data_IF_549351984777
#
_entry.id   IF_549351984777
#
_cell.length_a   1.000
_cell.length_b   1.000
_cell.length_c   1.000
_cell.angle_alpha   90.00
_cell.angle_beta   90.00
_cell.angle_gamma   90.00
#
_symmetry.space_group_name_H-M   'P 1'
#
loop_
_entity.id
_entity.type
_entity.pdbx_description
1 polymer ?
#
# COMPACT_ATOMS: atom_id res chain seq x y z
N UNK A 1 29.43 14.66 12.56
CA UNK A 1 30.05 14.07 10.88
C UNK A 1 29.63 15.31 9.99
N UNK A 2 30.65 15.60 10.01
CA UNK A 2 30.68 17.04 9.12
C UNK A 2 30.16 16.32 7.74
N UNK A 3 28.88 17.48 7.13
CA UNK A 3 28.19 17.04 6.01
C UNK A 3 29.64 17.03 4.65
N UNK A 4 29.81 16.12 3.85
CA UNK A 4 30.83 16.20 2.99
C UNK A 4 29.73 16.69 1.70
N UNK A 5 30.15 17.83 0.92
CA UNK A 5 29.37 18.55 0.19
C UNK A 5 28.76 17.48 -1.02
N UNK A 6 27.26 17.41 -0.55
CA UNK A 6 26.80 16.53 -1.09
C UNK A 6 26.41 17.02 -2.99
N UNK A 7 27.28 16.36 -3.60
CA UNK A 7 27.86 16.71 -5.02
C UNK A 7 26.75 15.78 -5.87
N UNK A 8 26.21 16.42 -6.74
CA UNK A 8 25.18 16.20 -7.52
C UNK A 8 23.82 16.30 -7.93
N UNK A 9 22.86 15.68 -8.84
CA UNK A 9 21.53 16.15 -8.35
C UNK A 9 20.69 14.77 -8.72
N UNK A 10 19.75 14.81 -7.92
CA UNK A 10 18.91 13.37 -8.30
C UNK A 10 17.27 14.65 -8.77
N UNK A 11 16.50 13.86 -10.19
CA UNK A 11 14.85 13.49 -9.81
C UNK A 11 14.20 12.13 -9.84
N UNK A 12 13.38 13.06 -9.54
CA UNK A 12 11.93 11.80 -8.73
C UNK A 12 10.59 12.10 -9.69
N UNK A 13 10.26 11.29 -10.58
CA UNK A 13 9.49 10.87 -11.24
C UNK A 13 7.71 10.76 -10.42
N UNK A 14 7.10 11.95 -10.23
CA UNK A 14 6.01 11.11 -9.07
C UNK A 14 6.20 11.67 -7.64
N UNK A 15 4.81 12.54 -7.42
CA UNK A 15 4.92 12.82 -6.31
C UNK A 15 3.51 12.17 -5.15
N UNK A 16 3.67 10.89 -5.52
CA UNK A 16 2.65 10.19 -4.07
C UNK A 16 3.66 9.73 -3.13
N UNK A 17 3.19 8.81 -2.05
CA UNK A 17 3.72 8.28 -1.05
C UNK A 17 5.36 7.97 -1.69
N UNK A 18 4.91 6.97 -2.68
CA UNK A 18 6.78 6.64 -2.98
C UNK A 18 7.83 7.74 -3.00
N UNK A 19 7.12 8.76 -4.12
CA UNK A 19 8.14 9.67 -4.78
C UNK A 19 8.28 10.51 -3.53
N UNK A 20 7.72 11.07 -2.66
CA UNK A 20 7.87 11.64 -1.53
C UNK A 20 8.82 11.28 -0.69
N UNK A 21 9.16 9.73 -0.22
CA UNK A 21 9.78 8.86 0.41
C UNK A 21 11.31 8.72 -0.31
N UNK A 22 11.22 8.61 -1.83
CA UNK A 22 12.54 8.77 -2.60
C UNK A 22 12.95 9.94 -1.92
N UNK A 23 12.45 11.09 -2.32
CA UNK A 23 13.00 12.38 -2.67
C UNK A 23 13.31 13.04 -0.97
N UNK A 24 12.81 12.24 0.04
CA UNK A 24 12.91 12.80 1.38
C UNK A 24 14.77 11.60 1.66
N UNK A 25 14.76 10.79 0.73
CA UNK A 25 16.08 9.82 1.41
C UNK A 25 17.14 10.70 0.17
N UNK A 26 16.66 10.68 -1.01
CA UNK A 26 17.62 11.45 -1.74
C UNK A 26 18.33 12.68 -1.16
N UNK A 27 17.26 13.41 -0.79
CA UNK A 27 17.78 14.70 0.08
C UNK A 27 19.45 14.91 1.08
N UNK A 28 19.53 13.31 1.43
CA UNK A 28 20.12 13.05 2.27
C UNK A 28 22.14 12.94 1.39
N UNK A 29 21.85 12.55 0.31
CA UNK A 29 22.56 11.82 -0.86
C UNK A 29 23.23 12.89 -1.86
N UNK A 30 22.39 13.61 -2.44
CA UNK A 30 22.12 15.28 -3.44
C UNK A 30 22.05 16.20 -2.95
N UNK A 31 22.91 17.18 -3.51
CA UNK A 31 22.75 18.49 -3.64
C UNK A 31 21.71 18.89 -3.85
N UNK A 32 21.03 18.66 -4.98
CA UNK A 32 19.45 19.14 -5.52
C UNK A 32 18.45 17.78 -5.66
N UNK A 33 17.37 17.97 -5.33
CA UNK A 33 16.30 17.02 -5.64
C UNK A 33 14.87 17.40 -5.96
N UNK A 34 14.46 17.17 -7.22
CA UNK A 34 13.72 17.58 -8.17
C UNK A 34 12.52 16.72 -8.30
N UNK A 35 11.86 16.61 -7.85
CA UNK A 35 10.06 16.02 -7.51
C UNK A 35 9.46 16.61 -8.96
N UNK A 36 9.42 15.86 -10.09
CA UNK A 36 8.57 15.94 -11.14
C UNK A 36 6.83 15.66 -10.54
N UNK A 37 6.18 16.11 -11.14
CA UNK A 37 4.52 15.99 -10.48
C UNK A 37 3.50 16.25 -11.55
N UNK A 38 2.64 15.59 -12.66
CA UNK A 38 1.69 15.85 -13.46
C UNK A 38 0.71 16.88 -12.75
N UNK A 39 0.41 16.66 -11.62
CA UNK A 39 -0.41 17.46 -10.86
C UNK A 39 -0.20 18.63 -10.73
N UNK A 40 -1.10 20.06 -10.22
CA UNK A 40 -0.84 20.52 -9.32
C UNK A 40 -1.16 19.95 -7.89
N UNK A 41 0.00 20.24 -7.50
CA UNK A 41 -0.16 19.62 -5.42
C UNK A 41 -0.80 20.46 -4.77
N UNK A 42 -2.51 20.29 -4.31
CA UNK A 42 -2.71 21.15 -3.23
C UNK A 42 -1.70 21.21 -1.95
N UNK A 43 -2.25 21.70 -0.78
CA UNK A 43 -1.62 22.31 0.50
C UNK A 43 -2.61 21.57 1.47
N UNK A 44 -3.25 21.15 1.01
CA UNK A 44 -4.19 20.17 1.60
C UNK A 44 -4.53 19.18 1.93
N UNK A 45 -5.50 18.14 2.40
CA UNK A 45 -5.62 16.88 2.23
C UNK A 45 -6.68 16.40 1.38
N UNK A 46 -6.40 17.31 0.18
CA UNK A 46 -7.74 16.91 -0.63
C UNK A 46 -7.20 15.59 -1.98
N UNK A 47 -8.49 14.93 -2.48
CA UNK A 47 -7.80 13.87 -3.31
C UNK A 47 -7.08 14.12 -4.79
N UNK A 48 -6.46 14.21 -5.59
CA UNK A 48 -5.88 14.52 -6.78
C UNK A 48 -6.02 13.70 -8.04
N UNK A 49 -6.07 13.81 -8.75
CA UNK A 49 -6.24 12.91 -10.14
C UNK A 49 -5.42 11.64 -10.54
N UNK A 50 -4.22 12.45 -9.77
CA UNK A 50 -2.72 11.13 -9.95
C UNK A 50 -2.77 10.12 -9.23
N UNK A 51 -3.83 10.48 -8.19
CA UNK A 51 -3.69 9.30 -6.71
C UNK A 51 -5.21 8.93 -6.58
N UNK A 52 -6.23 8.41 -7.70
CA UNK A 52 -7.31 8.22 -7.78
C UNK A 52 -8.00 6.92 -6.74
N UNK A 53 -6.71 5.90 -5.97
CA UNK A 53 -7.21 5.56 -4.77
C UNK A 53 -7.13 6.18 -3.39
N UNK A 54 -6.37 7.27 -3.53
CA UNK A 54 -6.96 8.65 -2.13
C UNK A 54 -8.22 8.74 -1.77
N UNK A 55 -9.32 8.16 -2.32
CA UNK A 55 -10.85 8.07 -1.85
C UNK A 55 -10.84 6.78 -1.21
N UNK A 56 -10.14 5.36 -1.65
CA UNK A 56 -10.38 4.34 -0.82
C UNK A 56 -9.95 4.16 0.42
N UNK A 57 -10.25 3.20 1.51
CA UNK A 57 -10.09 3.03 2.76
C UNK A 57 -8.69 2.56 2.91
N UNK A 58 -7.47 2.97 3.84
CA UNK A 58 -6.75 3.28 4.09
C UNK A 58 -6.33 3.14 5.73
N UNK A 59 -5.60 2.67 6.03
CA UNK A 59 -4.79 2.02 6.95
C UNK A 59 -3.39 1.91 7.20
N UNK A 60 -2.61 3.49 8.45
CA UNK A 60 -1.42 2.82 8.11
C UNK A 60 -0.37 1.46 8.80
N UNK A 61 -0.05 0.63 8.41
CA UNK A 61 0.44 -0.63 8.92
C UNK A 61 1.30 -0.51 9.72
N UNK A 62 1.95 -0.73 10.59
CA UNK A 62 2.67 -0.84 11.95
C UNK A 62 4.14 -0.67 11.14
N UNK A 63 4.33 -1.80 9.95
CA UNK A 63 5.55 -1.17 9.51
C UNK A 63 5.98 -0.34 8.56
N UNK A 64 5.03 0.18 7.88
CA UNK A 64 5.04 1.71 7.07
C UNK A 64 5.22 2.71 8.40
N UNK A 65 4.55 2.57 9.49
CA UNK A 65 4.67 3.17 10.62
C UNK A 65 5.66 3.83 10.88
N UNK A 66 6.71 2.80 11.29
CA UNK A 66 7.83 2.58 12.16
C UNK A 66 8.90 3.13 10.74
N UNK A 67 8.85 2.51 9.83
CA UNK A 67 9.59 3.77 8.49
C UNK A 67 9.30 5.13 8.36
N UNK A 68 8.27 5.49 8.33
CA UNK A 68 7.88 6.96 8.34
C UNK A 68 8.25 7.71 9.27
N UNK A 69 7.92 7.12 10.61
CA UNK A 69 8.63 7.84 11.74
C UNK A 69 10.08 7.90 11.85
N UNK A 70 10.97 7.21 11.15
CA UNK A 70 12.18 6.81 11.07
C UNK A 70 12.87 7.78 10.28
N UNK A 71 12.13 7.96 9.06
CA UNK A 71 12.53 9.21 8.08
C UNK A 71 12.00 10.71 8.40
N UNK A 72 11.00 10.73 9.02
CA UNK A 72 10.40 12.31 9.29
C UNK A 72 10.30 11.53 10.61
N UNK A 73 11.20 11.93 11.65
CA UNK A 73 11.33 11.76 12.88
C UNK A 73 9.65 12.90 13.64
N UNK A 74 9.21 12.30 14.67
CA UNK A 74 7.84 12.64 15.20
C UNK A 74 6.25 13.04 14.12
N UNK A 75 6.65 12.13 13.04
CA UNK A 75 5.84 12.11 12.14
C UNK A 75 4.31 11.33 12.57
N UNK A 76 4.34 10.52 13.42
CA UNK A 76 3.08 9.27 14.08
C UNK A 76 2.71 10.67 15.10
N UNK A 77 2.98 11.18 16.03
CA UNK A 77 2.97 12.10 16.87
C UNK A 77 2.07 12.95 16.16
N UNK A 78 2.54 13.82 14.74
CA UNK A 78 1.53 14.86 14.64
C UNK A 78 0.82 14.15 13.62
N UNK A 79 0.73 13.23 13.07
CA UNK A 79 -0.72 12.19 12.45
C UNK A 79 -1.57 11.92 13.62
N UNK A 80 -1.41 11.86 14.94
CA UNK A 80 -2.28 11.60 15.61
C UNK A 80 -2.97 13.19 16.22
N UNK A 81 -2.22 14.22 16.78
CA UNK A 81 -2.22 15.31 16.88
C UNK A 81 -3.50 15.85 15.83
N UNK A 82 -3.32 15.40 14.49
CA UNK A 82 -4.23 16.03 13.32
C UNK A 82 -5.27 15.19 13.64
N UNK A 83 -5.63 14.03 14.30
CA UNK A 83 -7.02 13.58 14.43
C UNK A 83 -7.19 11.75 13.90
N UNK A 84 -5.86 11.38 13.34
CA UNK A 84 -5.67 9.98 13.28
C UNK A 84 -5.77 9.00 14.48
N UNK A 85 -6.54 8.23 14.24
CA UNK A 85 -6.80 7.39 15.40
C UNK A 85 -6.44 5.98 15.77
N UNK A 86 -5.65 5.73 16.56
CA UNK A 86 -4.55 4.60 17.33
C UNK A 86 -5.04 3.36 17.52
N UNK A 87 -4.85 2.49 17.45
CA UNK A 87 -4.88 1.08 17.82
C UNK A 87 -3.63 0.34 18.16
N UNK A 88 -3.51 0.47 19.56
CA UNK A 88 -1.94 0.52 20.65
C UNK A 88 -2.15 -0.22 21.51
N UNK A 89 -3.33 -0.36 22.12
CA UNK A 89 -3.72 -0.94 23.11
C UNK A 89 -4.03 -2.56 23.30
N UNK A 90 -4.08 -2.78 22.09
CA UNK A 90 -4.63 -4.67 21.65
C UNK A 90 -6.00 -5.00 21.59
N UNK A 91 -6.71 -3.87 22.08
CA UNK A 91 -8.14 -4.26 22.61
C UNK A 91 -9.03 -4.74 21.37
N UNK A 92 -9.45 -5.72 21.04
CA UNK A 92 -10.07 -6.69 19.90
C UNK A 92 -11.37 -6.12 19.54
N UNK A 93 -12.31 -5.46 20.84
CA UNK A 93 -13.37 -4.99 20.52
C UNK A 93 -13.47 -3.66 19.15
N UNK A 94 -12.38 -2.99 18.97
CA UNK A 94 -12.50 -2.37 17.98
C UNK A 94 -11.88 -2.72 17.04
N UNK A 95 -11.77 -4.33 16.36
CA UNK A 95 -11.70 -4.57 15.08
C UNK A 95 -13.15 -5.86 14.41
N UNK A 96 -13.70 -5.50 13.84
CA UNK A 96 -14.61 -6.27 13.12
C UNK A 96 -14.18 -7.34 11.77
N UNK A 97 -13.66 -8.34 12.14
CA UNK A 97 -12.73 -8.96 10.90
C UNK A 97 -13.07 -10.07 10.66
N UNK A 98 -13.88 -10.59 9.22
CA UNK A 98 -14.14 -11.69 8.73
C UNK A 98 -13.56 -12.04 7.48
N UNK A 99 -12.62 -13.56 7.74
CA UNK A 99 -11.87 -13.65 6.47
C UNK A 99 -12.51 -15.29 6.58
N UNK A 100 -12.38 -15.90 5.17
CA UNK A 100 -12.85 -17.10 4.88
C UNK A 100 -14.07 -17.71 5.44
N UNK A 101 -14.84 -16.70 5.60
CA UNK A 101 -15.82 -17.03 6.66
C UNK A 101 -15.54 -17.23 8.04
N UNK A 102 -14.67 -16.98 8.21
CA UNK A 102 -14.29 -17.21 9.80
C UNK A 102 -14.29 -15.19 10.14
N UNK A 103 -14.72 -15.65 11.50
CA UNK A 103 -15.04 -14.21 12.29
C UNK A 103 -14.02 -14.13 13.07
N UNK A 104 -12.92 -13.37 13.31
CA UNK A 104 -12.15 -13.45 14.32
C UNK A 104 -12.32 -13.27 15.61
N UNK A 105 -12.03 -13.34 16.93
CA UNK A 105 -12.41 -12.85 17.96
C UNK A 105 -12.37 -11.34 18.03
N UNK A 106 -13.32 -11.00 18.97
CA UNK A 106 -13.28 -9.73 19.53
C UNK A 106 -13.31 -9.35 20.60
N UNK A 107 -13.44 -10.32 21.66
CA UNK A 107 -13.01 -9.69 22.85
C UNK A 107 -11.65 -10.07 23.65
N UNK A 108 -11.65 -9.37 24.41
CA UNK A 108 -10.01 -9.26 25.38
C UNK A 108 -9.19 -8.48 24.57
N UNK A 109 -7.81 -8.78 24.57
CA UNK A 109 -6.63 -8.35 23.89
C UNK A 109 -5.54 -9.08 23.18
N UNK A 110 -5.09 -8.71 22.01
CA UNK A 110 -3.91 -9.43 21.88
C UNK A 110 -2.20 -9.53 22.98
N UNK A 111 -1.97 -10.56 23.28
CA UNK A 111 -1.15 -11.15 24.34
C UNK A 111 0.41 -9.87 24.21
N UNK A 112 0.62 -9.36 23.13
CA UNK A 112 1.84 -8.06 23.13
C UNK A 112 1.29 -7.01 22.00
N UNK A 113 0.41 -5.92 22.61
CA UNK A 113 -0.47 -4.85 21.74
C UNK A 113 1.04 -4.14 21.12
N UNK A 114 1.64 -4.14 21.82
CA UNK A 114 3.26 -3.22 21.36
C UNK A 114 3.94 -3.96 20.02
N UNK A 115 3.37 -5.03 19.91
CA UNK A 115 3.88 -5.68 18.57
C UNK A 115 3.06 -5.38 17.50
N UNK A 116 2.32 -4.33 17.43
CA UNK A 116 1.46 -4.16 16.60
C UNK A 116 0.35 -3.24 17.05
N UNK A 117 0.53 -1.98 16.09
CA UNK A 117 0.56 -0.56 16.08
C UNK A 117 0.10 0.22 14.66
N UNK A 118 -1.55 0.46 14.94
CA UNK A 118 -2.36 0.60 13.74
C UNK A 118 -2.89 1.75 13.48
N UNK A 119 -2.93 3.12 12.58
CA UNK A 119 -2.96 4.21 12.85
C UNK A 119 -4.00 4.72 11.62
N UNK A 120 -5.26 4.93 11.71
CA UNK A 120 -6.45 4.81 11.37
C UNK A 120 -6.13 6.52 10.36
N UNK A 121 -6.18 6.44 9.27
CA UNK A 121 -6.34 7.87 9.04
C UNK A 121 -6.53 7.74 7.19
N UNK A 122 -7.20 8.48 6.65
CA UNK A 122 -7.85 8.99 5.12
C UNK A 122 -6.18 9.21 4.42
N UNK A 123 -5.47 8.03 3.40
CA UNK A 123 -4.81 8.85 2.54
C UNK A 123 -4.62 9.85 2.04
N UNK A 124 -5.61 10.94 2.14
CA UNK A 124 -5.15 12.22 1.68
C UNK A 124 -4.45 13.22 2.79
N UNK A 125 -5.21 12.89 3.85
CA UNK A 125 -4.90 13.60 4.88
C UNK A 125 -3.42 13.09 5.21
N UNK A 126 -2.48 12.04 5.11
CA UNK A 126 -1.42 11.37 5.33
C UNK A 126 -0.24 11.93 4.49
N UNK A 127 -0.51 11.69 3.22
CA UNK A 127 0.19 12.31 1.75
C UNK A 127 0.55 13.86 2.24
N UNK A 128 -0.94 14.58 2.55
CA UNK A 128 -0.30 15.79 3.08
C UNK A 128 0.19 16.51 3.96
N UNK A 129 0.88 15.66 4.91
CA UNK A 129 1.86 16.05 5.92
C UNK A 129 2.71 15.16 5.26
N UNK A 130 3.36 14.46 4.80
CA UNK A 130 4.52 13.84 4.51
C UNK A 130 4.66 14.51 2.96
N UNK A 131 4.16 15.00 2.34
CA UNK A 131 4.28 15.96 0.81
C UNK A 131 4.79 17.79 1.48
N UNK A 132 3.85 18.14 3.18
CA UNK A 132 4.49 19.36 3.36
C UNK A 132 5.79 19.15 4.08
N UNK A 133 6.01 17.80 4.81
CA UNK A 133 7.56 17.80 5.50
C UNK A 133 8.61 17.43 4.68
N UNK A 134 8.38 17.17 3.01
CA UNK A 134 9.52 17.11 2.12
C UNK A 134 9.48 18.17 1.38
N UNK A 135 8.38 18.95 1.34
CA UNK A 135 8.59 20.45 0.75
C UNK A 135 9.26 21.84 1.58
N UNK A 136 9.38 21.00 2.83
CA UNK A 136 10.34 21.77 4.17
C UNK A 136 11.84 21.64 4.02
N UNK A 137 12.32 20.71 3.09
CA UNK A 137 13.67 20.17 2.76
C UNK A 137 14.69 21.33 2.02
N UNK A 138 15.20 21.92 2.58
CA UNK A 138 16.03 23.37 1.49
C UNK A 138 16.23 22.68 0.07
N UNK A 139 17.14 21.53 -0.04
CA UNK A 139 17.12 20.93 -1.42
C UNK A 139 16.42 20.05 -2.13
N UNK A 140 15.19 20.07 -1.62
CA UNK A 140 14.07 19.45 -2.39
C UNK A 140 13.39 20.22 -3.15
N UNK A 141 13.10 20.65 -4.14
CA UNK A 141 12.34 21.33 -5.65
C UNK A 141 11.07 20.89 -6.01
N UNK A 142 9.97 21.00 -6.49
CA UNK A 142 9.05 20.56 -7.03
C UNK A 142 8.87 21.17 -8.27
N UNK A 143 8.39 20.38 -9.12
CA UNK A 143 8.15 20.58 -10.59
C UNK A 143 6.52 20.49 -10.90
N UNK A 144 5.90 20.93 -10.91
CA UNK A 144 4.11 20.83 -11.21
C UNK A 144 3.76 20.55 -12.20
N UNK A 145 2.80 20.19 -12.90
CA UNK A 145 2.28 20.60 -13.67
C UNK A 145 3.03 20.12 -15.44
N UNK A 146 4.28 19.00 -14.78
CA UNK A 146 4.84 18.46 -15.93
C UNK A 146 4.58 16.91 -15.99
N UNK A 147 4.62 16.30 -17.56
CA UNK A 147 4.16 15.24 -17.67
C UNK A 147 6.19 14.88 -18.37
N UNK A 148 6.47 13.35 -17.80
CA UNK A 148 7.57 13.06 -18.51
C UNK A 148 7.67 12.39 -19.96
N UNK A 149 8.34 12.97 -20.30
CA UNK A 149 8.53 12.74 -22.43
C UNK A 149 9.23 11.74 -22.67
N UNK A 150 10.66 12.08 -22.18
CA UNK A 150 11.60 10.88 -22.13
C UNK A 150 12.99 10.84 -21.13
N UNK A 151 13.40 9.53 -20.89
CA UNK A 151 14.70 9.73 -20.23
C UNK A 151 15.82 10.04 -21.66
N UNK A 152 16.98 10.76 -21.05
CA UNK A 152 18.14 11.26 -21.52
C UNK A 152 19.35 10.26 -20.89
N UNK A 153 19.83 9.80 -22.01
CA UNK A 153 20.86 8.68 -21.66
C UNK A 153 22.62 9.51 -22.06
N UNK A 154 24.15 8.87 -21.78
CA UNK A 154 25.05 8.70 -22.66
C UNK A 154 25.18 8.60 -24.02
N UNK A 155 26.08 8.94 -24.58
CA UNK A 155 26.05 8.40 -26.02
C UNK A 155 26.32 6.83 -26.02
N UNK A 156 26.67 6.16 -25.29
CA UNK A 156 26.65 4.82 -25.18
C UNK A 156 25.37 3.89 -24.72
N UNK A 157 24.79 5.57 -24.09
CA UNK A 157 23.35 4.87 -23.40
C UNK A 157 23.86 3.61 -22.07
N UNK A 158 24.92 3.59 -21.73
CA UNK A 158 25.26 2.96 -20.44
C UNK A 158 24.32 3.94 -19.37
N UNK A 159 24.09 4.91 -19.29
CA UNK A 159 23.51 5.29 -18.02
C UNK A 159 22.71 6.54 -18.26
N UNK A 160 21.87 6.65 -17.68
CA UNK A 160 20.36 7.80 -17.94
C UNK A 160 21.40 8.97 -17.09
N UNK A 161 20.68 9.72 -17.62
CA UNK A 161 22.21 11.58 -17.37
C UNK A 161 20.55 12.20 -16.82
N UNK A 162 19.03 11.70 -16.85
CA UNK A 162 18.11 12.78 -16.90
C UNK A 162 16.76 12.53 -17.30
N UNK A 163 15.85 13.44 -17.77
CA UNK A 163 14.54 13.45 -18.23
C UNK A 163 14.30 14.64 -19.28
N UNK A 164 13.48 14.31 -20.16
CA UNK A 164 12.97 15.64 -20.85
C UNK A 164 11.72 15.15 -20.24
N UNK A 165 11.03 16.26 -19.38
CA UNK A 165 9.60 17.13 -19.18
C UNK A 165 8.79 17.94 -19.68
N UNK A 166 7.73 18.24 -20.11
CA UNK A 166 6.90 18.67 -21.18
C UNK A 166 5.87 19.19 -20.21
N UNK A 167 5.64 20.71 -20.03
CA UNK A 167 4.82 21.17 -19.49
C UNK A 167 3.03 20.72 -20.19
N UNK A 168 2.72 20.47 -18.95
CA UNK A 168 1.10 20.13 -19.66
C UNK A 168 -0.04 21.41 -20.23
N UNK A 169 0.27 22.46 -19.65
CA UNK A 169 -0.34 23.89 -20.33
C UNK A 169 0.33 24.21 -21.39
N UNK A 170 1.37 24.18 -22.22
CA UNK A 170 1.42 24.51 -22.91
C UNK A 170 2.76 23.32 -24.24
N UNK A 171 2.74 22.62 -23.75
CA UNK A 171 3.73 21.58 -24.35
C UNK A 171 5.46 21.57 -24.42
N UNK A 172 5.57 22.63 -23.88
CA UNK A 172 7.05 23.12 -23.63
C UNK A 172 7.65 21.94 -22.96
N UNK A 173 8.86 21.39 -23.70
CA UNK A 173 9.70 20.57 -23.37
C UNK A 173 11.15 21.63 -22.67
N UNK A 174 11.41 20.98 -21.87
CA UNK A 174 12.54 20.86 -20.65
C UNK A 174 13.93 19.38 -20.20
N UNK A 175 14.73 19.91 -19.99
CA UNK A 175 15.60 18.62 -19.66
C UNK A 175 16.52 18.73 -18.65
N UNK A 176 16.14 18.25 -17.36
CA UNK A 176 16.43 18.09 -16.38
C UNK A 176 17.70 17.21 -16.10
N UNK A 177 18.85 17.25 -16.09
CA UNK A 177 20.10 16.81 -15.64
C UNK A 177 20.17 16.27 -14.56
N UNK A 178 19.79 14.80 -14.28
CA UNK A 178 20.42 14.33 -13.15
C UNK A 178 21.31 12.79 -13.11
N UNK A 179 22.27 12.72 -11.61
CA UNK A 179 22.79 11.63 -11.82
C UNK A 179 22.03 10.00 -10.99
N UNK A 180 21.09 10.35 -10.72
CA UNK A 180 20.38 9.55 -10.19
C UNK A 180 18.34 10.13 -10.65
N UNK A 181 18.08 9.23 -11.74
CA UNK A 181 16.30 9.41 -11.60
C UNK A 181 15.66 8.43 -10.82
N UNK A 182 14.71 8.44 -10.16
CA UNK A 182 13.84 7.05 -9.71
C UNK A 182 12.63 7.68 -9.85
N UNK A 183 11.83 6.45 -10.63
CA UNK A 183 10.37 6.82 -10.98
C UNK A 183 9.89 5.95 -10.29
N UNK A 184 8.93 6.50 -9.66
CA UNK A 184 7.76 6.86 -9.08
C UNK A 184 6.57 6.65 -9.35
N UNK A 185 5.91 6.91 -10.88
CA UNK A 185 4.95 7.38 -11.46
C UNK A 185 3.76 6.15 -10.96
N UNK A 186 3.83 5.13 -10.98
CA UNK A 186 3.02 4.66 -10.52
C UNK A 186 2.47 3.32 -11.55
N UNK A 187 1.33 2.94 -12.06
CA UNK A 187 0.75 1.64 -12.10
C UNK A 187 1.22 2.56 -13.86
N UNK A 188 1.04 3.77 -13.99
CA UNK A 188 0.83 4.04 -15.25
C UNK A 188 2.60 4.28 -16.28
N UNK A 189 3.19 3.87 -15.01
CA UNK A 189 5.14 4.23 -15.64
C UNK A 189 5.09 3.85 -17.20
N UNK A 190 5.99 4.93 -17.68
CA UNK A 190 6.33 4.42 -19.07
C UNK A 190 7.66 4.12 -18.96
N UNK A 191 8.18 3.83 -18.11
CA UNK A 191 10.05 3.72 -18.30
C UNK A 191 10.56 2.50 -18.44
N UNK A 192 9.45 0.66 -18.97
CA UNK A 192 9.39 0.10 -19.50
C UNK A 192 9.50 0.57 -20.95
N UNK A 193 9.12 0.91 -21.33
CA UNK A 193 9.06 1.72 -22.88
C UNK A 193 10.33 2.69 -23.74
N UNK A 194 10.29 3.40 -22.35
CA UNK A 194 12.05 4.08 -22.43
C UNK A 194 13.27 3.46 -22.34
N UNK A 195 13.65 2.45 -21.75
CA UNK A 195 14.01 1.38 -21.62
C UNK A 195 13.94 0.58 -23.00
N UNK A 196 12.94 0.29 -23.63
CA UNK A 196 13.41 -0.63 -25.14
C UNK A 196 13.79 1.13 -26.02
N UNK A 197 13.55 2.02 -26.39
CA UNK A 197 14.02 3.12 -27.09
C UNK A 197 15.64 3.48 -26.39
N UNK A 198 16.19 2.61 -25.15
CA UNK A 198 17.14 2.98 -25.16
C UNK A 198 17.84 1.75 -25.98
N UNK A 199 17.44 0.67 -25.77
CA UNK A 199 17.93 -0.66 -26.01
C UNK A 199 18.63 -1.51 -25.25
N UNK A 200 17.65 -1.29 -23.76
CA UNK A 200 17.63 -2.47 -23.20
C UNK A 200 16.44 -3.65 -23.15
N UNK A 201 15.63 -3.56 -23.36
CA UNK A 201 14.29 -4.18 -23.81
C UNK A 201 13.59 -3.64 -22.15
N UNK A 202 12.28 -4.55 -22.56
CA UNK A 202 11.11 -4.44 -21.39
C UNK A 202 11.43 -4.89 -20.16
N UNK A 203 11.23 -5.36 -19.17
CA UNK A 203 11.49 -5.81 -17.89
C UNK A 203 9.68 -7.05 -18.40
N UNK A 204 9.86 -8.13 -18.24
CA UNK A 204 9.08 -9.32 -18.30
C UNK A 204 7.92 -8.82 -17.26
N UNK A 205 6.97 -9.03 -17.23
CA UNK A 205 5.82 -8.85 -16.57
C UNK A 205 5.29 -9.99 -16.07
N UNK A 206 5.45 -9.96 -14.43
CA UNK A 206 4.54 -11.45 -13.77
C UNK A 206 3.18 -10.42 -13.37
N UNK A 207 2.26 -11.32 -14.20
CA UNK A 207 0.34 -11.19 -14.12
C UNK A 207 -0.46 -11.45 -13.46
N UNK A 208 -1.48 -11.13 -12.95
CA UNK A 208 -3.10 -11.85 -12.27
C UNK A 208 -4.11 -11.04 -12.36
N UNK A 209 -4.55 -11.38 -13.22
CA UNK A 209 -5.82 -10.40 -13.68
C UNK A 209 -7.20 -10.99 -12.32
N UNK A 210 -7.56 -9.63 -12.27
CA UNK A 210 -8.36 -9.98 -10.66
C UNK A 210 -9.58 -9.18 -11.18
N UNK A 211 -9.93 -7.92 -11.79
CA UNK A 211 -10.79 -7.30 -12.32
C UNK A 211 -11.85 -6.81 -11.14
N UNK A 212 -11.27 -6.27 -10.03
CA UNK A 212 -11.57 -5.73 -9.06
C UNK A 212 -12.23 -4.43 -9.45
N UNK A 213 -13.06 -4.27 -8.42
CA UNK A 213 -13.72 -3.05 -8.76
C UNK A 213 -13.76 -2.21 -7.16
N UNK A 214 -14.37 -0.81 -6.55
CA UNK A 214 -14.30 -0.38 -5.47
C UNK A 214 -14.84 0.40 -5.92
N UNK A 215 -16.80 0.35 -4.67
CA UNK A 215 -17.01 1.48 -4.97
C UNK A 215 -17.12 1.98 -3.27
N UNK A 216 -16.19 3.56 -3.09
CA UNK A 216 -16.57 3.91 -1.67
C UNK A 216 -16.68 4.83 -1.68
N UNK A 217 -17.71 5.44 -0.48
CA UNK A 217 -18.11 6.68 0.02
C UNK A 217 -17.61 6.62 1.67
N UNK A 218 -17.05 8.31 1.49
CA UNK A 218 -16.34 8.64 2.73
C UNK A 218 -17.80 9.20 3.75
N UNK A 219 -17.80 9.00 4.79
CA UNK A 219 -19.25 9.01 5.77
C UNK A 219 -18.59 10.09 7.30
N UNK A 220 -19.24 10.84 7.57
CA UNK A 220 -19.37 11.37 9.37
C UNK A 220 -20.13 9.93 10.06
N UNK A 221 -19.75 9.76 10.51
CA UNK A 221 -20.08 9.05 11.75
C UNK A 221 -20.37 9.98 12.98
N UNK A 222 -21.55 9.71 13.85
CA UNK A 222 -21.28 10.13 14.94
C UNK A 222 -20.67 9.71 16.16
N UNK A 223 -20.15 10.64 17.03
CA UNK A 223 -19.51 9.87 18.19
C UNK A 223 -20.17 8.87 18.71
N UNK A 224 -19.73 7.27 19.20
CA UNK A 224 -20.04 7.05 20.08
C UNK A 224 -21.23 5.51 19.10
N UNK A 225 -21.59 6.25 18.38
CA UNK A 225 -22.11 5.56 17.19
C UNK A 225 -21.62 3.41 16.98
N UNK A 226 -20.40 3.58 16.38
CA UNK A 226 -19.39 2.56 16.17
C UNK A 226 -18.31 2.59 17.03
N UNK A 227 -18.03 1.49 17.42
CA UNK A 227 -16.63 1.18 18.37
C UNK A 227 -15.97 0.65 17.59
N UNK A 228 -16.07 0.04 16.52
CA UNK A 228 -14.77 -0.56 15.63
C UNK A 228 -13.94 0.71 14.49
N UNK A 229 -12.95 0.86 14.55
CA UNK A 229 -11.34 1.74 13.57
C UNK A 229 -12.07 0.58 12.55
N UNK A 230 -12.13 -0.58 12.14
CA UNK A 230 -11.90 -1.36 11.07
C UNK A 230 -12.56 -2.71 11.20
N UNK A 231 -13.83 -3.04 10.07
CA UNK A 231 -14.46 -3.66 10.16
C UNK A 231 -14.33 -4.08 8.71
N UNK A 232 -14.19 -5.19 8.54
CA UNK A 232 -13.84 -6.18 7.20
C UNK A 232 -14.80 -7.35 7.44
N UNK A 233 -15.30 -7.63 6.12
CA UNK A 233 -16.31 -8.76 5.44
C UNK A 233 -15.33 -9.21 4.20
N UNK A 234 -13.95 -9.94 4.63
CA UNK A 234 -13.91 -10.24 2.82
C UNK A 234 -14.60 -11.20 1.55
N UNK A 235 -14.32 -11.11 0.71
CA UNK A 235 -15.13 -12.08 -0.27
C UNK A 235 -14.51 -13.06 -0.10
N UNK A 236 -15.45 -14.51 -0.45
CA UNK A 236 -15.29 -15.96 -0.31
C UNK A 236 -16.08 -16.38 -1.51
N UNK A 237 -15.56 -17.77 -1.92
CA UNK A 237 -16.33 -18.41 -3.26
C UNK A 237 -17.59 -18.59 -3.17
N UNK A 238 -18.56 -18.55 -2.26
CA UNK A 238 -19.82 -18.39 -2.23
C UNK A 238 -20.21 -17.07 -3.16
N UNK A 239 -19.10 -15.74 -2.18
CA UNK A 239 -20.01 -14.28 -2.30
C UNK A 239 -18.75 -13.48 -2.65
N UNK A 240 -18.37 -13.51 -3.93
CA UNK A 240 -17.38 -12.89 -4.77
C UNK A 240 -17.09 -11.34 -4.39
N UNK A 241 -17.72 -10.96 -3.19
CA UNK A 241 -18.38 -9.13 -2.65
C UNK A 241 -17.33 -9.01 -1.26
N UNK A 242 -16.08 -7.96 -1.08
CA UNK A 242 -16.28 -7.56 -0.18
C UNK A 242 -16.99 -6.14 0.47
N UNK A 243 -16.82 -6.31 2.29
CA UNK A 243 -17.19 -4.84 2.58
C UNK A 243 -15.77 -4.19 3.34
N UNK A 244 -15.79 -3.16 4.01
CA UNK A 244 -14.68 -2.94 4.23
C UNK A 244 -15.22 -1.35 5.14
N UNK A 245 -15.23 -0.79 6.00
CA UNK A 245 -15.26 0.27 7.30
C UNK A 245 -14.25 0.50 7.54
N UNK A 246 -13.85 1.49 7.58
CA UNK A 246 -12.54 1.95 8.08
C UNK A 246 -12.43 3.39 8.82
N UNK A 247 -12.13 3.65 9.86
CA UNK A 247 -12.07 5.01 10.74
C UNK A 247 -10.42 5.81 9.72
N UNK A 248 -11.15 7.10 9.91
CA UNK A 248 -9.89 8.02 9.39
C UNK A 248 -9.84 8.96 10.65
N UNK A 249 -9.73 10.08 10.51
CA UNK A 249 -9.60 11.44 11.11
C UNK A 249 -10.97 11.87 11.50
N UNK A 250 -10.99 12.60 13.00
CA UNK A 250 -11.85 13.45 12.91
C UNK A 250 -13.79 12.87 13.00
N UNK A 251 -13.97 11.83 13.37
CA UNK A 251 -15.36 10.71 13.11
C UNK A 251 -15.45 10.45 11.90
N UNK A 252 -14.33 10.70 10.80
CA UNK A 252 -14.94 10.31 9.81
C UNK A 252 -14.42 8.80 9.29
N UNK A 253 -15.00 8.07 8.57
CA UNK A 253 -14.84 6.95 7.98
C UNK A 253 -15.01 6.57 6.39
N UNK A 254 -14.66 5.69 5.77
CA UNK A 254 -14.65 4.89 4.52
C UNK A 254 -14.85 3.89 4.41
N UNK A 255 -16.51 4.32 3.89
CA UNK A 255 -17.45 2.87 3.52
C UNK A 255 -17.09 2.72 2.07
N UNK A 256 -16.54 0.74 2.24
CA UNK A 256 -16.44 0.67 0.31
C UNK A 256 -16.95 -1.13 0.32
N UNK A 257 -17.46 -0.79 -0.92
CA UNK A 257 -17.47 -2.21 -1.17
C UNK A 257 -17.13 -2.69 -2.40
N UNK A 258 -16.17 -4.11 -2.53
CA UNK A 258 -15.26 -4.55 -3.27
C UNK A 258 -16.01 -5.76 -4.17
N UNK A 259 -16.31 -5.89 -5.44
CA UNK A 259 -16.84 -6.50 -6.05
C UNK A 259 -15.46 -7.47 -7.27
N UNK A 260 -15.41 -8.26 -7.78
CA UNK A 260 -14.49 -9.18 -8.20
C UNK A 260 -14.91 -9.74 -9.34
N UNK A 261 -14.07 -10.29 -9.91
CA UNK A 261 -14.04 -11.41 -11.45
C UNK A 261 -15.03 -10.11 -12.55
N UNK A 262 -15.21 -8.74 -12.30
CA UNK A 262 -15.53 -7.62 -13.39
C UNK A 262 -17.39 -7.92 -13.18
N UNK A 263 -17.93 -8.36 -12.07
CA UNK A 263 -19.28 -7.89 -11.47
C UNK A 263 -19.87 -6.52 -11.20
N UNK A 264 -20.43 -5.77 -11.36
CA UNK A 264 -21.23 -4.22 -11.09
C UNK A 264 -21.07 -4.08 -10.00
N UNK A 265 -20.55 -2.90 -9.54
CA UNK A 265 -20.03 -2.20 -8.27
C UNK A 265 -21.06 -1.08 -8.19
N UNK A 266 -21.90 -0.95 -7.01
CA UNK A 266 -22.44 0.14 -6.96
C UNK A 266 -22.07 1.60 -7.26
N UNK A 267 -23.26 2.28 -7.92
CA UNK A 267 -22.21 3.92 -8.03
C UNK A 267 -22.84 4.58 -7.23
N UNK A 268 -24.21 4.57 -6.84
CA UNK A 268 -24.55 6.02 -5.59
C UNK A 268 -24.72 4.95 -4.07
N UNK A 269 -25.17 5.93 -3.41
CA UNK A 269 -25.51 5.81 -1.95
C UNK A 269 -26.03 4.40 -1.72
N UNK A 270 -27.65 4.23 -2.19
CA UNK A 270 -28.59 3.71 -2.40
C UNK A 270 -28.17 2.64 -2.66
N UNK A 271 -28.09 2.38 -3.68
CA UNK A 271 -27.27 0.66 -4.95
C UNK A 271 -26.27 0.58 -2.97
N UNK A 272 -24.74 1.25 -2.93
CA UNK A 272 -24.00 0.99 -2.24
C UNK A 272 -24.69 -0.16 -0.70
N UNK A 273 -25.82 0.85 -0.13
CA UNK A 273 -25.87 0.34 1.60
C UNK A 273 -26.51 -0.73 1.23
N UNK A 274 -27.40 -0.37 -0.19
CA UNK A 274 -28.53 -1.88 -0.51
C UNK A 274 -27.34 -3.41 -0.77
N UNK A 275 -26.20 -2.98 -1.45
CA UNK A 275 -25.63 -4.20 -1.36
C UNK A 275 -24.49 -4.68 -0.20
N UNK A 276 -24.69 -4.29 0.92
CA UNK A 276 -23.95 -4.38 2.08
C UNK A 276 -25.38 -5.50 3.13
N UNK A 277 -26.47 -5.52 2.82
CA UNK A 277 -27.13 -5.94 3.25
C UNK A 277 -26.98 -7.43 3.85
N UNK A 278 -26.21 -8.23 3.00
CA UNK A 278 -25.76 -9.82 3.12
C UNK A 278 -24.35 -9.67 3.24
N UNK A 279 -23.76 -8.68 3.89
CA UNK A 279 -22.30 -8.84 3.58
C UNK A 279 -21.66 -7.71 5.22
N UNK A 280 -22.53 -6.98 4.71
CA UNK A 280 -22.32 -6.05 6.11
C UNK A 280 -22.45 -6.69 7.89
N UNK A 281 -21.91 -6.57 8.58
CA UNK A 281 -22.49 -6.81 9.92
C UNK A 281 -23.29 -6.28 10.61
N UNK A 282 -24.37 -6.41 11.46
CA UNK A 282 -25.63 -5.76 11.33
C UNK A 282 -25.48 -4.31 12.48
N UNK A 283 -24.31 -4.29 12.94
CA UNK A 283 -24.52 -3.15 13.59
C UNK A 283 -23.67 -1.68 12.97
N UNK A 284 -22.64 -2.33 12.24
CA UNK A 284 -22.21 -1.64 10.91
C UNK A 284 -22.89 -1.10 9.93
N UNK A 285 -23.78 -2.04 9.49
CA UNK A 285 -24.73 -1.86 8.45
C UNK A 285 -25.50 -0.73 8.61
N UNK A 286 -25.82 -0.75 9.85
CA UNK A 286 -26.86 0.44 11.10
C UNK A 286 -26.38 1.48 11.00
N UNK A 287 -24.52 1.44 11.27
CA UNK A 287 -24.25 2.78 11.40
C UNK A 287 -24.25 3.67 9.58
N UNK A 288 -23.63 2.79 8.79
CA UNK A 288 -23.43 3.21 7.65
C UNK A 288 -25.01 3.75 7.18
N UNK A 289 -26.22 3.01 7.67
CA UNK A 289 -27.47 3.80 6.98
C UNK A 289 -27.42 5.11 7.70
N UNK A 290 -27.04 5.49 8.94
CA UNK A 290 -27.08 6.83 9.63
C UNK A 290 -26.31 7.56 9.35
N UNK A 291 -25.41 7.45 8.90
CA UNK A 291 -23.87 8.05 8.84
C UNK A 291 -24.23 9.00 7.46
N UNK A 292 -24.05 10.53 8.08
CA UNK A 292 -23.96 11.43 6.97
C UNK A 292 -22.87 11.21 5.65
N UNK A 293 -22.97 10.98 4.39
CA UNK A 293 -22.35 11.22 3.71
C UNK A 293 -21.34 12.30 3.08
N UNK A 294 -20.10 12.55 3.44
CA UNK A 294 -19.34 13.65 2.58
C UNK A 294 -18.68 13.86 0.91
N UNK A 295 -19.29 12.96 0.24
CA UNK A 295 -18.79 13.27 -0.90
C UNK A 295 -20.02 12.38 -1.41
N UNK A 296 -19.49 11.94 -2.98
CA UNK A 296 -20.37 10.80 -3.40
C UNK A 296 -19.75 9.84 -3.74
N UNK A 297 -20.57 8.22 -4.05
CA UNK A 297 -19.75 7.52 -4.39
C UNK A 297 -18.52 7.38 -5.48
N UNK A 298 -17.47 7.03 -5.25
CA UNK A 298 -16.10 7.18 -5.87
C UNK A 298 -16.01 5.42 -6.67
N UNK A 299 -15.35 5.51 -7.70
CA UNK A 299 -15.09 4.15 -8.14
C UNK A 299 -13.67 3.73 -8.42
N UNK A 300 -12.66 3.19 -8.13
CA UNK A 300 -11.83 2.41 -8.06
C UNK A 300 -11.49 0.97 -9.17
N UNK A 301 -11.30 0.97 -10.44
CA UNK A 301 -10.68 -0.30 -11.31
C UNK A 301 -9.19 -1.00 -10.66
N UNK A 302 -9.35 -1.95 -10.33
CA UNK A 302 -8.16 -2.42 -10.46
C UNK A 302 -8.25 -3.91 -11.10
N UNK A 303 -7.63 -4.10 -12.51
CA UNK A 303 -8.05 -5.36 -13.27
C UNK A 303 -6.59 -6.38 -13.04
N UNK A 304 -5.57 -5.86 -12.46
CA UNK A 304 -4.54 -7.12 -12.69
C UNK A 304 -3.66 -6.45 -11.41
N UNK A 305 -3.02 -7.60 -10.58
CA UNK A 305 -1.71 -7.42 -10.03
C UNK A 305 -0.70 -7.62 -11.04
N UNK A 306 0.17 -7.23 -11.00
CA UNK A 306 1.39 -6.76 -11.96
C UNK A 306 2.69 -6.46 -11.35
N UNK A 307 3.97 -7.28 -11.61
CA UNK A 307 5.42 -7.20 -11.44
C UNK A 307 6.21 -7.12 -12.40
N UNK A 308 6.87 -6.24 -12.48
CA UNK A 308 7.58 -6.03 -13.68
C UNK A 308 8.84 -5.96 -13.39
N UNK A 309 9.53 -7.49 -13.48
CA UNK A 309 10.63 -8.09 -13.40
C UNK A 309 11.95 -7.02 -13.53
N UNK A 310 12.28 -6.20 -12.96
CA UNK A 310 13.34 -5.45 -13.48
C UNK A 310 14.26 -5.93 -12.96
N UNK A 311 14.22 -7.13 -11.79
CA UNK A 311 15.05 -7.81 -11.14
C UNK A 311 16.27 -8.97 -12.34
N UNK A 312 15.27 -9.10 -12.86
CA UNK A 312 15.78 -10.16 -14.00
C UNK A 312 16.05 -9.34 -15.32
N UNK A 313 16.26 -8.68 -15.70
CA UNK A 313 16.76 -7.58 -17.12
C UNK A 313 18.11 -7.87 -16.83
N UNK A 314 19.03 -8.50 -18.16
CA UNK A 314 19.87 -9.12 -18.40
C UNK A 314 20.97 -7.92 -18.29
N UNK A 315 20.76 -6.43 -18.52
CA UNK A 315 21.05 -5.17 -18.20
C UNK A 315 19.97 -4.22 -18.07
N UNK A 316 20.85 -3.71 -16.63
CA UNK A 316 20.19 -1.86 -16.59
C UNK A 316 20.56 -0.97 -16.34
N UNK A 317 20.34 0.31 -17.18
CA UNK A 317 21.80 1.63 -17.11
C UNK A 317 21.68 1.69 -15.92
N UNK A 318 22.73 2.48 -15.89
CA UNK A 318 23.08 3.20 -14.48
C UNK A 318 22.62 4.54 -14.25
N UNK A 319 22.22 5.05 -13.23
CA UNK A 319 21.48 6.41 -12.98
C UNK A 319 20.04 6.43 -13.11
N UNK A 320 19.38 5.00 -12.86
CA UNK A 320 18.26 4.75 -12.97
C UNK A 320 17.42 3.59 -11.89
N UNK A 321 16.66 4.04 -11.25
CA UNK A 321 15.64 3.24 -10.21
C UNK A 321 14.13 3.46 -10.73
N UNK A 322 13.51 2.32 -10.25
CA UNK A 322 11.81 2.08 -11.05
C UNK A 322 11.43 1.60 -9.19
N UNK A 323 10.07 2.47 -8.35
CA UNK A 323 9.72 2.03 -7.18
C UNK A 323 8.36 1.80 -7.44
N UNK A 324 7.79 1.37 -6.16
CA UNK A 324 6.54 0.99 -5.62
C UNK A 324 5.94 0.63 -6.89
N UNK A 325 4.54 1.19 -7.29
CA UNK A 325 3.46 0.74 -8.37
C UNK A 325 4.10 0.63 -9.72
N UNK A 326 5.17 1.64 -9.94
CA UNK A 326 5.69 1.64 -11.31
C UNK A 326 6.05 0.19 -11.24
N UNK A 327 6.90 0.01 -10.29
CA UNK A 327 7.98 -1.52 -10.28
C UNK A 327 6.79 -2.76 -10.26
N UNK A 328 5.83 -3.22 -8.75
CA UNK A 328 5.09 -3.68 -8.67
C UNK A 328 3.55 -3.19 -8.03
N UNK A 329 2.40 -3.63 -8.40
CA UNK A 329 1.18 -3.76 -7.55
C UNK A 329 0.34 -4.75 -7.40
N UNK A 330 0.02 -4.36 -6.66
CA UNK A 330 -1.32 -5.86 -6.40
C UNK A 330 -2.33 -4.82 -5.37
N UNK A 331 -3.30 -6.13 -5.59
CA UNK A 331 -4.69 -5.86 -5.24
C UNK A 331 -4.75 -4.96 -3.64
N UNK A 332 -5.30 -3.94 -3.61
CA UNK A 332 -5.26 -3.15 -2.89
C UNK A 332 -6.17 -3.89 -1.29
N UNK A 333 -6.81 -4.63 -1.60
CA UNK A 333 -7.51 -5.56 -0.15
C UNK A 333 -6.18 -5.69 1.10
N UNK A 334 -5.37 -6.00 0.43
CA UNK A 334 -3.59 -6.17 1.38
C UNK A 334 -3.71 -5.50 2.01
N UNK A 335 -3.87 -4.44 2.11
CA UNK A 335 -2.94 -2.87 2.52
C UNK A 335 -1.55 -2.89 2.47
N UNK A 336 -0.47 -3.59 1.57
CA UNK A 336 0.63 -3.45 1.75
C UNK A 336 1.40 -2.30 0.77
N UNK A 337 0.77 -2.14 0.24
CA UNK A 337 1.73 -0.94 -0.96
C UNK A 337 2.28 -0.13 -0.48
N UNK A 338 1.55 0.22 0.77
CA UNK A 338 2.36 1.63 1.50
C UNK A 338 3.82 1.09 1.94
N UNK A 339 3.89 -0.08 2.95
CA UNK A 339 4.64 -0.60 3.59
C UNK A 339 6.00 -0.88 2.72
N UNK A 340 5.69 -2.04 1.29
CA UNK A 340 6.32 -1.98 0.22
C UNK A 340 7.43 -0.74 -0.05
N UNK A 341 6.66 0.55 -0.10
CA UNK A 341 7.27 1.48 -0.72
C UNK A 341 7.70 2.13 -0.06
N UNK A 342 7.45 2.13 1.24
CA UNK A 342 8.40 2.24 2.77
C UNK A 342 9.39 1.67 2.83
N UNK A 343 9.71 0.36 2.41
CA UNK A 343 10.74 -0.35 2.54
C UNK A 343 11.80 -0.49 1.49
N UNK A 344 11.12 -0.24 0.09
CA UNK A 344 12.09 0.59 -0.72
C UNK A 344 12.66 1.46 -0.57
N UNK A 345 11.92 2.89 -0.41
CA UNK A 345 12.47 3.76 -0.01
C UNK A 345 14.07 3.73 1.41
N UNK A 346 14.32 2.90 2.34
CA UNK A 346 15.10 1.88 3.34
C UNK A 346 15.92 1.08 2.18
N UNK A 347 15.93 0.70 1.23
CA UNK A 347 16.53 -0.13 0.50
C UNK A 347 17.34 0.72 -0.50
N UNK A 348 17.00 1.34 -0.94
CA UNK A 348 17.26 2.86 -1.92
C UNK A 348 18.52 3.74 -0.65
N UNK A 349 18.10 4.26 0.60
CA UNK A 349 19.01 5.16 1.08
C UNK A 349 20.43 3.64 1.82
N UNK A 350 19.99 2.67 1.87
CA UNK A 350 21.20 1.32 1.95
C UNK A 350 21.93 1.34 1.00
N UNK A 351 21.27 1.54 0.00
CA UNK A 351 22.05 0.57 -1.15
C UNK A 351 22.99 2.22 -1.72
N UNK A 352 22.51 3.94 -1.55
CA UNK A 352 23.33 4.49 -1.76
C UNK A 352 24.55 5.02 -0.52
N UNK A 353 24.31 4.43 0.17
CA UNK A 353 25.27 4.64 1.52
C UNK A 353 26.61 3.39 0.78
N UNK A 354 26.52 2.44 0.15
CA UNK A 354 27.30 1.04 -0.03
C UNK A 354 28.14 2.11 -1.58
N UNK A 355 27.59 3.48 -2.36
CA UNK A 355 28.04 4.43 -3.24
C UNK A 355 27.17 3.15 -4.61
N UNK A 356 27.14 4.32 -5.53
CA UNK A 356 27.06 4.03 -6.90
C UNK A 356 27.03 3.07 -7.97
N UNK A 357 28.10 2.44 -7.38
CA UNK A 357 28.43 1.02 -8.20
C UNK A 357 27.45 -0.04 -8.32
N UNK A 358 26.94 0.05 -9.65
CA UNK A 358 26.14 -1.37 -9.60
C UNK A 358 24.84 -1.15 -9.35
N UNK A 359 24.31 0.34 -8.43
CA UNK A 359 22.60 0.62 -7.95
C UNK A 359 21.80 0.49 -8.34
N UNK A 360 21.98 0.18 -9.24
CA UNK A 360 20.00 -0.18 -9.75
C UNK A 360 20.20 -1.83 -9.73
N UNK A 361 21.16 -2.48 -10.15
CA UNK A 361 21.47 -3.95 -10.03
C UNK A 361 20.95 -4.42 -8.29
N UNK A 362 21.91 -3.90 -7.24
CA UNK A 362 21.76 -3.74 -6.53
C UNK A 362 19.53 -3.62 -5.33
N UNK A 363 19.98 -2.55 -5.50
CA UNK A 363 17.98 -2.39 -5.46
C UNK A 363 17.50 -3.05 -5.86
N UNK A 364 17.11 -3.51 -7.12
CA UNK A 364 16.10 -4.20 -7.32
C UNK A 364 16.66 -5.73 -7.36
N UNK A 365 17.81 -6.32 -6.77
CA UNK A 365 17.50 -7.56 -6.10
C UNK A 365 17.30 -7.62 -4.51
N UNK A 366 17.38 -6.74 -3.80
CA UNK A 366 17.28 -6.58 -2.77
C UNK A 366 15.38 -6.20 -2.69
N UNK A 367 15.17 -5.17 -3.11
CA UNK A 367 13.66 -4.68 -3.59
C UNK A 367 12.92 -6.01 -3.57
N UNK A 368 13.22 -7.06 -4.81
CA UNK A 368 12.64 -7.95 -5.37
C UNK A 368 12.43 -9.21 -4.60
N UNK A 369 13.24 -9.25 -3.52
CA UNK A 369 13.18 -10.13 -2.03
C UNK A 369 11.85 -9.82 -1.05
N UNK A 370 11.72 -8.44 -1.10
CA UNK A 370 10.84 -7.77 -0.19
C UNK A 370 9.08 -7.70 -0.64
N UNK A 371 9.32 -7.19 -2.01
CA UNK A 371 8.39 -7.18 -2.83
C UNK A 371 7.40 -8.95 -3.31
N UNK A 372 8.61 -9.79 -3.69
CA UNK A 372 8.05 -11.09 -4.43
C UNK A 372 7.01 -11.64 -2.97
N UNK A 373 7.64 -11.46 -1.65
CA UNK A 373 6.70 -12.08 -0.33
C UNK A 373 5.03 -11.30 -0.46
N UNK A 374 4.81 -10.24 -0.64
CA UNK A 374 4.02 -9.04 -0.81
C UNK A 374 3.13 -10.21 -1.65
N UNK A 375 4.51 -9.96 -3.26
CA UNK A 375 3.63 -10.74 -4.64
C UNK A 375 2.63 -12.44 -4.19
N UNK A 376 3.65 -12.86 -3.57
CA UNK A 376 3.12 -14.27 -3.25
C UNK A 376 2.16 -14.20 -2.24
N UNK A 377 2.04 -13.14 -1.13
CA UNK A 377 0.71 -13.27 -0.35
C UNK A 377 -0.75 -12.64 -1.18
N UNK A 378 -0.51 -11.69 -2.04
CA UNK A 378 -1.88 -11.26 -2.73
C UNK A 378 -2.05 -12.01 -3.97
N UNK A 379 -1.64 -12.49 -4.53
CA UNK A 379 -1.68 -13.40 -5.67
C UNK A 379 -1.87 -15.11 -5.02
N UNK A 380 -1.67 -15.37 -3.90
CA UNK A 380 -2.03 -16.83 -2.99
C UNK A 380 -3.39 -16.05 -2.72
N UNK A 381 -3.82 -15.31 -2.24
CA UNK A 381 -5.43 -14.69 -1.35
C UNK A 381 -6.20 -14.25 -2.40
N UNK A 382 -5.70 -13.90 -3.45
CA UNK A 382 -6.34 -13.51 -5.23
C UNK A 382 -7.28 -15.07 -5.62
N UNK A 383 -6.09 -16.39 -5.46
CA UNK A 383 -6.27 -17.62 -6.69
C UNK A 383 -6.81 -18.22 -4.98
N UNK A 384 -7.14 -18.17 -3.83
CA UNK A 384 -8.56 -18.47 -3.41
C UNK A 384 -9.65 -18.40 -4.00
N UNK A 385 -9.98 -17.43 -4.57
CA UNK A 385 -11.45 -17.65 -4.73
C UNK A 385 -11.64 -17.64 -6.86
N UNK A 386 -12.24 -18.85 -6.52
CA UNK A 386 -12.25 -19.61 -7.60
C UNK A 386 -12.87 -18.88 -8.76
N UNK A 387 -13.46 -17.80 -8.82
CA UNK A 387 -13.66 -16.60 -9.88
C UNK A 387 -12.73 -16.23 -10.90
N UNK A 388 -11.24 -16.03 -10.04
CA UNK A 388 -9.91 -15.71 -10.39
C UNK A 388 -9.22 -16.49 -11.01
N UNK A 389 -8.97 -16.60 -12.66
CA UNK A 389 -8.39 -17.70 -13.44
C UNK A 389 -7.16 -17.47 -12.93
N UNK A 390 -6.52 -18.45 -13.16
CA UNK A 390 -5.04 -18.87 -13.22
C UNK A 390 -4.66 -20.15 -11.98
N UNK A 391 -3.27 -19.99 -12.30
CA UNK A 391 -2.44 -21.53 -12.10
C UNK A 391 -2.42 -21.89 -10.39
N UNK A 392 -2.96 -22.92 -9.81
CA UNK A 392 -3.26 -23.14 -8.29
C UNK A 392 -2.04 -24.01 -7.92
N UNK A 393 -0.77 -23.53 -8.50
CA UNK A 393 -0.09 -24.39 -7.83
C UNK A 393 0.24 -25.06 -6.21
N UNK A 394 0.77 -26.32 -6.19
CA UNK A 394 0.71 -27.07 -4.59
C UNK A 394 1.28 -25.91 -3.85
N UNK A 395 2.39 -25.18 -4.07
CA UNK A 395 2.70 -23.65 -2.87
C UNK A 395 1.67 -22.84 -2.90
N UNK A 396 0.59 -22.68 -3.45
CA UNK A 396 -0.76 -21.63 -3.57
C UNK A 396 -1.66 -22.23 -2.61
N UNK A 397 -2.01 -23.65 -3.26
CA UNK A 397 -2.86 -24.55 -1.92
C UNK A 397 -2.39 -24.07 -0.87
N UNK A 398 -0.89 -24.64 -0.33
CA UNK A 398 -0.58 -25.02 0.87
C UNK A 398 -0.49 -23.74 1.85
N UNK A 399 0.08 -22.58 1.21
CA UNK A 399 -0.18 -21.46 1.47
C UNK A 399 -1.83 -20.87 1.88
N UNK A 400 -2.36 -20.99 1.53
CA UNK A 400 -4.07 -20.86 1.16
C UNK A 400 -4.74 -21.91 2.73
N UNK A 401 -4.67 -22.97 2.88
CA UNK A 401 -4.62 -23.58 3.70
C UNK A 401 -4.15 -23.38 5.06
N UNK A 402 -2.71 -23.10 5.23
CA UNK A 402 -2.40 -22.33 6.16
C UNK A 402 -3.15 -21.13 6.66
N UNK A 403 -3.05 -20.20 6.11
CA UNK A 403 -3.96 -18.97 6.36
C UNK A 403 -5.77 -19.29 6.72
N UNK A 404 -6.02 -20.00 6.21
CA UNK A 404 -7.29 -20.73 6.44
C UNK A 404 -7.52 -21.03 7.66
N UNK A 405 -6.44 -21.85 7.93
CA UNK A 405 -6.88 -23.00 9.04
C UNK A 405 -5.95 -21.80 10.61
N UNK A 406 -5.15 -20.74 10.02
CA UNK A 406 -4.92 -19.08 11.25
C UNK A 406 -6.08 -18.65 11.18
N UNK A 407 -7.06 -18.09 10.27
CA UNK A 407 -7.68 -17.48 10.74
C UNK A 407 -9.06 -18.20 11.38
N UNK A 408 -9.29 -19.83 11.06
CA UNK A 408 -10.34 -20.68 12.02
C UNK A 408 -9.63 -20.92 13.43
N UNK A 409 -8.16 -20.72 13.55
CA UNK A 409 -7.94 -20.75 15.18
C UNK A 409 -8.23 -19.38 15.94
N UNK A 410 -8.37 -18.38 14.58
CA UNK A 410 -8.46 -16.57 15.62
C UNK A 410 -9.99 -16.56 15.59
N UNK A 411 -11.06 -17.65 15.51
CA UNK A 411 -12.12 -17.35 16.05
C UNK A 411 -12.10 -17.01 17.33
N UNK A 412 -10.95 -17.88 18.15
CA UNK A 412 -10.99 -18.03 19.53
C UNK A 412 -9.77 -17.83 19.95
N UNK A 413 -8.76 -17.52 19.53
CA UNK A 413 -7.27 -17.43 19.77
C UNK A 413 -6.86 -16.16 19.80
N UNK A 414 -6.49 -15.26 20.82
CA UNK A 414 -6.34 -13.90 20.84
C UNK A 414 -5.08 -14.30 20.63
N UNK A 415 -3.83 -15.17 20.26
CA UNK A 415 -2.63 -15.75 20.00
C UNK A 415 -2.56 -15.72 18.01
N UNK A 416 -3.48 -16.40 17.62
CA UNK A 416 -3.54 -16.61 16.52
C UNK A 416 -4.22 -15.53 15.65
N UNK A 417 -4.72 -14.18 16.70
CA UNK A 417 -5.43 -13.00 16.16
C UNK A 417 -4.17 -11.72 16.19
N UNK A 418 -3.46 -12.37 16.89
CA UNK A 418 -1.83 -11.32 17.10
C UNK A 418 -1.72 -11.61 15.52
N UNK A 419 -0.91 -13.17 15.87
CA UNK A 419 0.04 -13.50 14.41
C UNK A 419 -0.81 -13.30 13.10
N UNK A 420 -2.07 -13.53 13.07
CA UNK A 420 -3.02 -12.83 11.64
C UNK A 420 -2.64 -11.41 11.85
N UNK A 421 -2.50 -10.49 12.29
CA UNK A 421 -2.71 -9.32 12.63
C UNK A 421 -1.11 -8.46 11.79
N UNK A 422 -0.33 -9.41 12.85
CA UNK A 422 1.31 -9.39 12.52
C UNK A 422 1.53 -9.25 11.07
N UNK A 423 1.21 -10.10 10.49
CA UNK A 423 1.00 -11.14 9.13
C UNK A 423 0.68 -10.30 7.93
N UNK A 424 -0.60 -9.11 8.13
CA UNK A 424 -1.20 -7.82 7.61
C UNK A 424 0.00 -6.51 7.41
N UNK A 425 0.21 -6.61 8.97
CA UNK A 425 1.13 -5.59 9.11
C UNK A 425 2.37 -6.02 8.59
N UNK A 426 2.93 -6.81 7.85
CA UNK A 426 3.69 -7.38 7.62
C UNK A 426 5.05 -7.32 8.72
N UNK A 427 5.14 -7.12 9.75
CA UNK A 427 6.10 -7.58 11.16
C UNK A 427 5.58 -9.09 11.59
N UNK A 428 7.12 -8.63 12.54
CA UNK A 428 7.21 -10.28 13.32
C UNK A 428 8.18 -11.11 12.84
N UNK A 429 8.91 -12.09 13.23
CA UNK A 429 9.01 -13.04 12.54
C UNK A 429 8.56 -13.98 11.70
N UNK A 430 8.57 -14.43 10.49
CA UNK A 430 8.00 -15.13 9.51
C UNK A 430 8.24 -16.83 10.39
N UNK A 431 9.71 -16.70 10.65
CA UNK A 431 9.78 -18.02 11.73
C UNK A 431 8.99 -18.51 12.54
N UNK A 432 8.23 -17.14 13.26
CA UNK A 432 6.92 -17.73 14.29
C UNK A 432 5.76 -18.09 13.79
N UNK A 433 5.34 -18.52 12.13
CA UNK A 433 3.96 -19.06 11.67
C UNK A 433 4.55 -20.22 11.32
N UNK A 434 5.61 -20.80 11.84
CA UNK A 434 6.41 -21.95 11.62
C UNK A 434 6.38 -22.96 12.88
N UNK A 435 6.56 -22.33 14.13
CA UNK A 435 6.98 -22.59 15.13
C UNK A 435 6.01 -23.99 15.79
N UNK A 436 6.49 -24.70 15.81
CA UNK A 436 6.04 -26.30 16.55
C UNK A 436 4.16 -25.81 17.74
N UNK A 437 4.65 -24.73 18.29
CA UNK A 437 3.35 -24.35 19.09
C UNK A 437 2.42 -23.09 18.57
N UNK A 438 2.43 -22.46 17.34
CA UNK A 438 1.52 -21.78 16.23
C UNK A 438 1.07 -23.49 15.74
N UNK A 439 2.02 -23.86 14.43
CA UNK A 439 1.69 -25.44 14.55
C UNK A 439 0.50 -25.82 15.14
N UNK A 440 0.72 -26.21 16.37
CA UNK A 440 -0.30 -27.03 17.14
C UNK A 440 -1.58 -26.53 17.73
N UNK A 441 -1.22 -25.18 17.84
CA UNK A 441 -2.87 -23.74 18.23
C UNK A 441 -3.70 -24.20 16.53
N UNK A 442 -3.16 -24.37 15.33
CA UNK A 442 -3.59 -24.19 13.94
C UNK A 442 -4.29 -25.67 14.25
N UNK A 443 -3.66 -26.70 14.28
CA UNK A 443 -4.32 -27.83 14.48
C UNK A 443 -5.44 -27.84 15.52
N UNK A 444 -5.48 -27.55 16.30
CA UNK A 444 -6.48 -27.68 17.97
C UNK A 444 -8.08 -27.14 17.03
N UNK A 445 -9.01 -28.21 17.03
CA UNK A 445 -10.12 -27.92 16.89
C UNK A 445 -10.65 -26.70 17.47
N UNK A 446 -11.37 -25.82 17.30
CA UNK A 446 -11.89 -24.11 17.42
C UNK A 446 -13.00 -24.49 18.78
N UNK A 447 -12.71 -24.55 20.22
CA UNK A 447 -13.86 -25.20 21.18
C UNK A 447 -15.00 -24.09 20.49
N UNK A 448 -15.69 -25.40 20.46
CA UNK A 448 -17.35 -24.92 20.45
C UNK A 448 -17.44 -23.51 21.10
N UNK A 449 -18.18 -22.63 20.66
CA UNK A 449 -18.45 -21.43 21.89
C UNK A 449 -19.65 -22.08 22.49
N UNK A 450 -20.04 -23.20 22.77
CA UNK A 450 -21.39 -23.52 23.37
C UNK A 450 -21.01 -24.16 24.82
N UNK A 451 -19.88 -24.43 24.82
CA UNK A 451 -18.82 -25.11 25.89
C UNK A 451 -18.29 -23.92 27.15
N UNK A 452 -18.77 -22.39 26.74
CA UNK A 452 -17.58 -21.97 28.17
C UNK A 452 -19.33 -21.08 28.48
N UNK A 453 -20.09 -21.47 28.81
CA UNK A 453 -21.73 -21.02 29.47
C UNK A 453 -21.99 -22.13 29.90
N UNK A 454 -21.33 -23.46 30.42
CA UNK A 454 -21.56 -24.37 31.37
C UNK A 454 -20.65 -23.65 32.55
#
# INVERSE_FOLDING_TARGET
MSLSESQGSAVVLGASITGLLAARVLADFYGDVTVVERDVLPHGPVTRRGVPQGGQPHTLATRAAGILDQVFPGFLDELVAGGARIWNDGDLSRLCLTFGGHRLLRSGKVPDPKSIVIHYTHRRFLESIVRRRVRAIPNVTFLEGHDVARLTATQHRSRVTGVVVARRDSGAESTLTADLVVDATGRGSRTPMFLEELGYGRPREDKLMVHVTYASLPVHVAPGTLREYFTITAAEPSRPRGFAMFAGENDTYVLAVQTLAGQPAPTDRDALLNSLTDIAPPHALAAARSAEPLADVTLYKFPANRWRRYDKLARTPGGLIVMGDAMCNFNPLYGQGMSIAATEALILRDCLRQGHESLPQRFFGLAAKEVGLAWQTAVSSDLALPQIAGKRTASVRLRNALVDRMVAAAETDPVMVQRFLQMMNMVGPRAELFRPSTILRMAAKPRNARDAAA
#
